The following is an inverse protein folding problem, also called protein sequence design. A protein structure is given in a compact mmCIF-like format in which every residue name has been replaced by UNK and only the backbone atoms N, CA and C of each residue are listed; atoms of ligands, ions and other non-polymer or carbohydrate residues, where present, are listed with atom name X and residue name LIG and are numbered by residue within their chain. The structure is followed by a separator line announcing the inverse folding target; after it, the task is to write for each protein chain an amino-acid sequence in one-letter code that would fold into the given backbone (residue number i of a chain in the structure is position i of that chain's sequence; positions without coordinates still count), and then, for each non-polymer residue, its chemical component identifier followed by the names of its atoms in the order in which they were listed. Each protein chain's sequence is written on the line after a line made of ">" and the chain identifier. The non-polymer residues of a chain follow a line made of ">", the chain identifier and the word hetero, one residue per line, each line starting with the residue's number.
data_IF_688933916452
#
_entry.id   IF_688933916452
#
_cell.length_a   1.000
_cell.length_b   1.000
_cell.length_c   1.000
_cell.angle_alpha   90.00
_cell.angle_beta   90.00
_cell.angle_gamma   90.00
#
_symmetry.space_group_name_H-M   'P 1'
#
loop_
_entity.id
_entity.type
_entity.pdbx_description
1 polymer ?
#
# COMPACT_ATOMS: atom_id res chain seq x y z
N UNK A 1 4.48 18.80 -11.28
CA UNK A 1 3.44 18.35 -11.34
C UNK A 1 2.98 18.05 -9.45
N UNK A 2 1.98 18.77 -8.76
CA UNK A 2 1.50 17.93 -7.76
C UNK A 2 0.73 16.84 -7.62
N UNK A 3 1.16 15.94 -6.95
CA UNK A 3 1.07 14.23 -6.75
C UNK A 3 -0.87 14.62 -6.70
N UNK A 4 -1.59 14.06 -7.20
CA UNK A 4 -3.16 13.72 -6.90
C UNK A 4 -3.37 13.39 -4.99
N UNK A 5 -4.33 14.06 -4.99
CA UNK A 5 -4.60 13.84 -3.30
C UNK A 5 -5.12 12.17 -2.95
N UNK A 6 -4.95 11.62 -1.91
CA UNK A 6 -5.24 10.30 -1.87
C UNK A 6 -5.53 9.20 -2.99
N UNK A 7 -3.80 9.51 -3.80
CA UNK A 7 -3.46 8.32 -4.93
C UNK A 7 -2.13 7.99 -4.34
N UNK A 8 -2.53 6.45 -4.32
CA UNK A 8 -1.33 5.57 -4.19
C UNK A 8 -0.71 4.67 -5.12
N UNK A 9 -0.27 4.95 -5.83
CA UNK A 9 -0.08 3.92 -7.21
C UNK A 9 0.95 2.79 -6.83
N UNK A 10 1.54 2.88 -5.62
CA UNK A 10 2.32 1.30 -4.96
C UNK A 10 1.96 0.75 -4.68
N UNK A 11 0.10 0.76 -4.85
CA UNK A 11 -0.52 -0.26 -4.06
C UNK A 11 -0.63 -0.83 -5.19
N UNK A 12 -1.45 -0.05 -6.40
CA UNK A 12 -1.63 -1.54 -7.55
C UNK A 12 -0.33 -2.71 -8.07
N UNK A 13 1.11 -1.63 -7.86
CA UNK A 13 2.53 -2.05 -7.97
C UNK A 13 2.44 -3.38 -7.33
N UNK A 14 1.75 -3.55 -6.23
CA UNK A 14 2.31 -4.92 -5.46
C UNK A 14 1.57 -6.17 -6.24
N UNK A 15 0.49 -6.25 -7.09
CA UNK A 15 0.11 -6.99 -7.98
C UNK A 15 0.94 -7.56 -9.23
N UNK A 16 1.98 -6.57 -9.24
CA UNK A 16 2.58 -7.13 -10.75
C UNK A 16 4.44 -6.96 -10.21
N UNK A 17 5.02 -6.93 -9.39
CA UNK A 17 6.21 -6.77 -8.56
C UNK A 17 6.44 -7.44 -7.40
N UNK A 18 7.56 -7.82 -7.20
CA UNK A 18 8.22 -8.23 -6.05
C UNK A 18 9.14 -6.57 -5.36
N UNK A 19 8.83 -6.36 -4.21
CA UNK A 19 9.48 -5.53 -3.61
C UNK A 19 10.63 -5.77 -2.69
N UNK A 20 11.90 -4.80 -2.65
CA UNK A 20 12.55 -5.05 -1.59
C UNK A 20 12.44 -4.92 -0.21
N UNK A 21 12.91 -5.11 0.55
CA UNK A 21 12.61 -4.75 1.71
C UNK A 21 13.00 -4.06 2.46
N UNK A 22 14.25 -3.38 2.01
CA UNK A 22 14.90 -2.28 2.45
C UNK A 22 13.97 -0.78 1.83
N UNK A 23 13.14 -1.26 1.00
CA UNK A 23 12.60 -0.13 0.80
C UNK A 23 11.43 0.38 1.99
N UNK A 24 10.73 -0.44 2.58
CA UNK A 24 10.35 -0.43 4.41
C UNK A 24 10.71 -1.12 5.04
N UNK A 25 11.92 -0.76 5.77
CA UNK A 25 12.77 -1.54 6.67
C UNK A 25 12.06 -1.65 8.02
N UNK A 26 10.73 -0.93 7.98
CA UNK A 26 9.47 -0.79 9.92
C UNK A 26 8.85 -1.98 9.00
N UNK A 27 8.59 -2.55 7.69
CA UNK A 27 7.59 -3.80 7.47
C UNK A 27 7.93 -5.08 7.13
N UNK A 28 7.66 -5.50 7.23
CA UNK A 28 7.52 -6.95 6.41
C UNK A 28 7.29 -7.31 5.22
N UNK A 29 7.72 -7.56 4.15
CA UNK A 29 7.41 -7.93 2.80
C UNK A 29 7.94 -9.05 2.64
N UNK A 30 6.22 -9.42 2.08
CA UNK A 30 6.42 -10.77 1.55
C UNK A 30 6.18 -11.28 -0.02
N UNK A 31 7.14 -11.57 -0.70
CA UNK A 31 7.08 -11.35 -2.10
C UNK A 31 6.51 -13.22 -2.58
N UNK A 32 5.42 -13.08 -3.53
CA UNK A 32 5.36 -14.28 -4.34
C UNK A 32 6.07 -14.42 -5.76
N UNK A 33 7.03 -14.82 -5.70
CA UNK A 33 7.48 -15.30 -7.63
C UNK A 33 6.05 -15.98 -8.33
N UNK A 34 5.02 -16.51 -8.05
CA UNK A 34 4.42 -16.75 -9.11
C UNK A 34 4.13 -15.89 -10.26
N UNK A 35 3.84 -16.15 -11.60
CA UNK A 35 3.22 -14.87 -12.50
C UNK A 35 1.86 -14.83 -12.31
N UNK A 36 1.54 -13.38 -12.38
CA UNK A 36 2.42 -12.23 -12.03
C UNK A 36 2.63 -12.30 -11.09
N UNK A 37 4.09 -11.58 -10.88
CA UNK A 37 4.74 -11.56 -8.96
C UNK A 37 3.75 -10.35 -8.33
N UNK A 38 3.48 -10.52 -7.01
CA UNK A 38 2.39 -9.74 -5.98
C UNK A 38 4.00 -9.64 -5.09
N UNK A 39 3.42 -8.97 -3.94
CA UNK A 39 3.81 -8.92 -2.83
C UNK A 39 2.33 -8.16 -1.94
N UNK A 40 2.52 -8.25 -0.11
CA UNK A 40 2.23 -8.46 0.26
C UNK A 40 2.88 -7.18 1.33
N UNK A 41 2.93 -6.01 2.14
CA UNK A 41 3.20 -5.32 3.44
C UNK A 41 2.04 -5.93 4.45
N UNK A 42 3.10 -6.03 5.39
CA UNK A 42 2.62 -5.97 6.59
C UNK A 42 3.08 -5.05 7.91
N UNK A 43 2.64 -4.76 8.92
CA UNK A 43 3.37 -4.21 10.18
C UNK A 43 2.51 -4.54 11.18
N UNK A 44 3.12 -4.88 12.19
CA UNK A 44 2.65 -4.80 13.84
C UNK A 44 2.52 -3.48 14.35
N UNK A 45 2.35 -2.99 15.31
CA UNK A 45 2.13 -1.48 16.29
C UNK A 45 2.46 -0.49 15.54
N UNK A 46 1.15 -0.43 14.45
CA UNK A 46 0.95 0.54 13.87
C UNK A 46 0.30 1.63 14.48
N UNK A 47 -1.05 1.71 15.10
CA UNK A 47 -1.38 2.70 15.93
C UNK A 47 -1.38 2.29 17.42
N UNK A 48 -1.35 1.04 17.79
CA UNK A 48 -1.43 0.51 18.80
C UNK A 48 -0.36 -0.85 19.50
N UNK A 49 0.40 -1.12 20.50
CA UNK A 49 0.89 -2.09 20.57
C UNK A 49 0.18 -3.30 20.57
N UNK A 50 0.27 -4.02 19.72
CA UNK A 50 -0.40 -5.65 18.71
C UNK A 50 -0.86 -5.50 17.89
N UNK A 51 -1.67 -4.47 17.70
CA UNK A 51 -2.20 -4.26 16.02
C UNK A 51 -1.58 -4.87 14.68
N UNK A 52 -2.45 -4.86 14.02
CA UNK A 52 -1.85 -5.41 12.61
C UNK A 52 -2.52 -5.02 11.32
N UNK A 53 -1.68 -4.46 10.51
CA UNK A 53 -1.67 -3.79 9.18
C UNK A 53 -1.17 -4.88 8.32
N UNK A 54 -2.05 -5.13 7.66
CA UNK A 54 -1.66 -5.79 5.82
C UNK A 54 -2.45 -4.83 4.46
N UNK A 55 -1.26 -4.52 3.96
CA UNK A 55 -1.71 -3.72 2.55
C UNK A 55 -1.54 -5.21 1.02
N UNK A 56 -2.16 -5.15 0.38
CA UNK A 56 -1.99 -5.57 -0.66
C UNK A 56 -2.84 -4.72 -2.01
N UNK A 57 -2.34 -5.57 -3.24
CA UNK A 57 -3.05 -4.18 -4.69
C UNK A 57 -4.37 -4.04 -4.59
N UNK A 58 -5.56 -4.29 -3.51
CA UNK A 58 -6.67 -3.88 -3.75
C UNK A 58 -7.33 -3.66 -2.51
N UNK A 59 -6.70 -3.45 -1.24
CA UNK A 59 -6.52 -3.33 -0.28
C UNK A 59 -5.76 -2.90 1.04
N UNK A 60 -6.13 -1.97 2.26
CA UNK A 60 -5.58 -2.15 3.44
C UNK A 60 -6.47 -2.97 4.30
N UNK A 61 -6.33 -3.80 5.21
CA UNK A 61 -6.96 -4.48 6.24
C UNK A 61 -5.97 -4.27 7.29
N UNK A 62 -6.72 -3.31 8.56
CA UNK A 62 -5.99 -3.28 9.57
C UNK A 62 -6.98 -3.96 10.98
N UNK A 63 -6.00 -4.96 12.16
CA UNK A 63 -7.09 -5.27 13.20
C UNK A 63 -6.17 -5.02 14.74
N UNK A 64 -7.07 -4.62 15.40
CA UNK A 64 -6.46 -4.22 16.65
C UNK A 64 -5.65 -5.43 17.04
N UNK A 65 -5.48 -6.94 16.71
CA UNK A 65 -4.50 -7.85 17.01
C UNK A 65 -4.25 -8.98 16.04
N UNK A 66 -3.70 -9.04 15.42
CA UNK A 66 -3.21 -10.51 14.62
C UNK A 66 -3.79 -11.53 14.86
N UNK A 67 -4.58 -12.11 15.54
CA UNK A 67 -5.85 -12.72 15.69
C UNK A 67 -7.06 -12.32 15.68
N UNK A 68 -7.46 -11.55 15.90
CA UNK A 68 -8.76 -10.60 15.11
C UNK A 68 -8.08 -10.80 13.79
N UNK A 69 -7.58 -10.90 13.57
CA UNK A 69 -7.14 -9.96 11.55
C UNK A 69 -7.19 -11.40 10.95
N UNK A 70 -6.42 -12.71 11.78
CA UNK A 70 -6.83 -14.18 10.70
C UNK A 70 -8.59 -14.75 11.50
N UNK A 71 -8.88 -14.12 12.58
CA UNK A 71 -10.57 -14.34 12.04
C UNK A 71 -11.07 -13.40 12.19
N UNK A 72 -10.59 -12.77 10.70
CA UNK A 72 -11.49 -11.66 9.79
C UNK A 72 -12.22 -10.72 10.15
N UNK A 73 -11.92 -10.45 11.23
CA UNK A 73 -12.45 -9.12 12.09
C UNK A 73 -11.67 -7.76 12.05
N UNK A 74 -11.35 -7.51 10.76
CA UNK A 74 -10.72 -6.59 10.48
C UNK A 74 -11.55 -5.38 9.61
N UNK A 75 -11.19 -4.05 10.14
CA UNK A 75 -11.41 -3.22 8.92
C UNK A 75 -10.63 -3.48 7.53
N UNK A 76 -11.48 -3.26 6.09
CA UNK A 76 -11.02 -3.42 5.09
C UNK A 76 -10.94 -1.95 4.34
N UNK A 77 -10.16 -1.20 3.84
CA UNK A 77 -10.04 -0.17 3.02
C UNK A 77 -10.18 -0.63 1.71
N UNK A 78 -10.62 -0.18 0.73
CA UNK A 78 -10.34 -0.49 -0.54
C UNK A 78 -9.82 0.51 -1.55
N UNK A 79 -8.84 0.17 -2.79
CA UNK A 79 -8.58 1.18 -3.41
C UNK A 79 -8.87 0.94 -4.73
N UNK A 80 -9.38 1.61 -5.54
CA UNK A 80 -9.65 1.47 -7.04
C UNK A 80 -8.52 1.14 -7.50
N UNK A 81 -8.29 0.14 -8.69
CA UNK A 81 -7.62 -0.36 -9.16
C UNK A 81 -6.19 0.58 -9.54
N UNK A 82 -6.14 2.13 -9.70
CA UNK A 82 -5.27 2.92 -10.00
C UNK A 82 -4.42 3.32 -8.57
N UNK A 83 -5.35 2.74 -7.37
CA UNK A 83 -4.47 3.09 -6.27
C UNK A 83 -5.36 4.58 -5.71
N UNK A 84 -6.17 4.96 -6.37
CA UNK A 84 -7.07 5.99 -5.75
C UNK A 84 -7.85 5.71 -4.32
N UNK A 85 -7.83 6.19 -3.60
CA UNK A 85 -8.56 6.15 -1.92
C UNK A 85 -9.73 6.75 -2.59
N UNK A 86 -10.83 6.58 -2.42
CA UNK A 86 -12.07 7.32 -2.18
C UNK A 86 -12.46 8.15 -0.95
N UNK A 87 -13.52 9.22 -0.82
CA UNK A 87 -14.04 9.99 0.38
C UNK A 87 -14.30 9.31 1.19
N UNK A 88 -15.11 8.21 0.99
CA UNK A 88 -15.88 7.44 2.31
C UNK A 88 -14.98 6.51 2.35
N UNK A 89 -14.14 5.48 1.47
CA UNK A 89 -12.85 4.92 2.29
C UNK A 89 -12.11 5.65 3.34
N UNK A 90 -11.53 6.83 2.57
CA UNK A 90 -10.64 7.79 3.94
C UNK A 90 -11.34 7.98 4.62
N UNK A 91 -13.32 8.35 4.98
CA UNK A 91 -13.34 8.19 6.18
C UNK A 91 -13.78 7.16 7.28
N UNK A 92 -13.75 6.27 6.42
CA UNK A 92 -14.19 4.89 6.99
C UNK A 92 -12.75 4.23 7.63
N UNK A 93 -11.37 4.46 6.76
CA UNK A 93 -10.00 4.27 7.60
C UNK A 93 -9.85 5.42 8.82
N UNK A 94 -10.75 6.63 9.20
CA UNK A 94 -10.25 7.64 10.28
C UNK A 94 -8.85 8.22 9.78
N UNK A 95 -8.28 9.35 10.95
CA UNK A 95 -7.45 9.93 10.49
C UNK A 95 -5.94 9.49 10.48
N UNK A 96 -6.18 8.43 11.49
CA UNK A 96 -4.75 7.88 11.80
C UNK A 96 -4.24 6.74 11.05
N UNK A 97 -5.16 6.05 10.64
CA UNK A 97 -4.62 5.17 9.43
C UNK A 97 -4.04 5.84 7.80
N UNK A 98 -4.70 6.70 7.45
CA UNK A 98 -4.48 7.58 6.86
C UNK A 98 -3.71 8.18 6.54
N UNK A 99 -2.96 9.19 8.00
CA UNK A 99 -1.48 9.43 8.56
C UNK A 99 -0.71 7.81 8.05
N UNK A 100 -0.95 6.88 8.71
CA UNK A 100 -0.52 5.75 8.44
C UNK A 100 0.56 5.71 7.17
N UNK A 101 -0.40 5.46 6.30
CA UNK A 101 -0.48 5.16 4.52
C UNK A 101 0.30 5.84 4.09
N UNK A 102 -0.15 7.17 4.71
CA UNK A 102 1.10 8.16 3.56
C UNK A 102 2.60 8.34 4.09
N UNK A 103 2.45 8.18 5.46
CA UNK A 103 3.99 7.80 5.78
C UNK A 103 4.72 6.56 4.93
N UNK A 104 3.74 5.34 4.86
CA UNK A 104 4.41 4.06 3.92
C UNK A 104 4.64 4.84 2.53
N UNK A 105 4.00 5.79 2.18
CA UNK A 105 3.91 6.17 0.87
C UNK A 105 5.21 7.12 0.71
N UNK A 106 5.88 7.85 1.93
CA UNK A 106 6.84 8.82 1.62
C UNK A 106 8.26 7.85 2.49
N UNK A 107 7.86 7.20 3.01
CA UNK A 107 9.01 6.43 3.22
C UNK A 107 9.31 5.34 2.22
N UNK A 108 8.34 4.91 1.39
CA UNK A 108 9.13 4.34 0.04
C UNK A 108 9.62 5.09 -0.91
N UNK A 109 9.06 6.48 -0.54
CA UNK A 109 9.78 7.53 -1.72
C UNK A 109 11.28 8.17 -0.90
N UNK A 110 10.96 7.93 -0.02
CA UNK A 110 12.80 8.42 0.68
C UNK A 110 13.78 7.09 0.34
N UNK A 111 13.09 5.74 0.53
CA UNK A 111 14.23 4.82 0.59
C UNK A 111 14.60 3.77 -1.02
N UNK A 112 13.39 4.26 -1.60
CA UNK A 112 13.97 3.76 -2.83
C UNK A 112 14.94 3.91 -3.89
N UNK A 113 15.90 3.20 -4.77
CA UNK A 113 16.84 3.54 -5.16
C UNK A 113 16.23 4.49 -7.05
N UNK A 114 16.99 5.20 -7.27
CA UNK A 114 17.01 6.06 -7.99
C UNK A 114 16.86 5.64 -9.40
N UNK A 115 16.26 5.83 -10.60
CA UNK A 115 14.92 6.26 -10.17
C UNK A 115 13.81 5.75 -9.04
N UNK A 116 13.18 6.71 -8.39
CA UNK A 116 12.92 6.19 -7.25
C UNK A 116 11.47 5.52 -7.68
N UNK A 117 11.39 3.39 -7.59
CA UNK A 117 10.69 2.92 -7.61
C UNK A 117 9.80 3.23 -8.67
N UNK A 118 10.68 4.15 -9.87
CA UNK A 118 10.49 4.49 -11.08
C UNK A 118 8.21 5.08 -11.06
N UNK A 119 8.78 5.81 -10.14
CA UNK A 119 6.80 6.24 -9.80
C UNK A 119 6.48 6.62 -11.55
N UNK A 120 7.80 6.79 -12.35
CA UNK A 120 7.77 7.62 -13.48
C UNK A 120 6.96 6.61 -14.78
N UNK A 121 7.59 5.50 -14.22
CA UNK A 121 6.93 4.04 -15.20
C UNK A 121 5.67 3.71 -14.25
N UNK A 122 5.35 3.46 -13.43
CA UNK A 122 3.92 3.60 -12.88
C UNK A 122 3.17 4.43 -13.24
N UNK A 123 3.42 5.78 -13.47
CA UNK A 123 2.67 6.97 -14.44
C UNK A 123 2.71 6.73 -15.40
N UNK A 124 3.79 6.39 -16.47
CA UNK A 124 3.47 6.38 -17.69
C UNK A 124 3.10 5.02 -17.93
N UNK A 125 3.22 3.86 -17.06
CA UNK A 125 2.02 2.55 -17.77
C UNK A 125 0.50 3.20 -17.40
N UNK A 126 -0.07 4.19 -16.04
CA UNK A 126 -1.02 4.60 -15.69
C UNK A 126 -1.67 5.44 -17.18
N UNK A 127 -0.93 6.38 -17.74
CA UNK A 127 -1.03 7.33 -18.97
C UNK A 127 -1.25 6.47 -20.12
N UNK A 128 -0.19 5.48 -20.14
CA UNK A 128 -0.30 4.73 -21.52
C UNK A 128 -1.48 3.55 -21.34
N UNK A 129 -2.00 3.02 -20.51
CA UNK A 129 -3.28 2.28 -20.28
C UNK A 129 -4.67 2.77 -21.06
N UNK A 130 -4.83 4.36 -20.29
CA UNK A 130 -5.27 5.22 -20.23
C UNK A 130 -5.70 5.84 -22.14
N UNK A 131 -4.95 5.87 -22.90
CA UNK A 131 -4.99 6.43 -23.98
C UNK A 131 -4.84 5.58 -25.29
N UNK A 132 -5.37 4.31 -24.74
CA UNK A 132 -5.05 3.01 -25.52
C UNK A 132 -6.77 2.11 -25.59
#
# INVERSE_FOLDING_TARGET
>A
MKHPKNQYPFVTATSMNTMPSNYLPNYTIANSTTEPPTCYIAKTNVIEKGDYLRLNSYSLAYAHSKEQFENGKSLYIDFSENGHLSNTEKKNMGQTLYRTLNDMQDELKRNSDRPLINLQWIYNWYFNWLNS
#
